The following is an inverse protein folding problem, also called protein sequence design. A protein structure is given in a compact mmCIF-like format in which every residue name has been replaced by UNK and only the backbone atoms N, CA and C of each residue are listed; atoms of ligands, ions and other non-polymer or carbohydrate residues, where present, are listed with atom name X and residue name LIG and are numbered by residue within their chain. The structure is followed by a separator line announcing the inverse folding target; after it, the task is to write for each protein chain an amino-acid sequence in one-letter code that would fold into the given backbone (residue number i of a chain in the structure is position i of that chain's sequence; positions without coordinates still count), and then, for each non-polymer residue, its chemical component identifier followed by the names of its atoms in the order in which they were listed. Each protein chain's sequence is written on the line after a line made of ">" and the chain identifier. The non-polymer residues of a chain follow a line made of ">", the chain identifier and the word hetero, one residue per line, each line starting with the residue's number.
data_IF_770838141357
#
_entry.id   IF_770838141357
#
_cell.length_a   1.000
_cell.length_b   1.000
_cell.length_c   1.000
_cell.angle_alpha   90.00
_cell.angle_beta   90.00
_cell.angle_gamma   90.00
#
_symmetry.space_group_name_H-M   'P 1'
#
loop_
_entity.id
_entity.type
_entity.pdbx_description
1 polymer ?
#
# COMPACT_ATOMS: atom_id res chain seq x y z
N UNK A 1 14.46 -33.33 -12.00
CA UNK A 1 13.19 -32.68 -12.36
C UNK A 1 12.40 -32.06 -10.88
N UNK A 2 12.74 -30.92 -10.89
CA UNK A 2 12.37 -30.47 -9.80
C UNK A 2 12.14 -28.83 -10.19
N UNK A 3 10.74 -28.63 -10.38
CA UNK A 3 10.12 -27.42 -10.68
C UNK A 3 9.20 -27.70 -9.17
N UNK A 4 10.22 -26.26 -8.97
CA UNK A 4 9.58 -25.90 -7.41
C UNK A 4 8.09 -25.08 -7.63
N UNK A 5 7.53 -25.55 -7.45
CA UNK A 5 6.16 -25.21 -8.24
C UNK A 5 5.47 -25.31 -6.45
N UNK A 6 6.23 -24.29 -5.88
CA UNK A 6 5.52 -23.49 -4.39
C UNK A 6 4.66 -22.19 -5.16
N UNK A 7 3.54 -22.36 -4.66
CA UNK A 7 2.47 -21.65 -4.86
C UNK A 7 2.50 -20.39 -4.45
N UNK A 8 2.81 -19.22 -4.90
CA UNK A 8 3.37 -17.71 -4.85
C UNK A 8 2.40 -17.03 -3.62
N UNK A 9 3.63 -16.66 -2.30
CA UNK A 9 3.10 -15.88 -1.31
C UNK A 9 3.33 -15.02 -1.45
N UNK A 10 2.24 -14.24 -1.08
CA UNK A 10 3.00 -12.58 -0.83
C UNK A 10 3.38 -11.87 0.22
N UNK A 11 4.39 -11.26 0.20
CA UNK A 11 5.44 -10.22 1.04
C UNK A 11 4.62 -9.28 1.53
N UNK A 12 3.83 -8.93 2.48
CA UNK A 12 2.96 -8.09 3.06
C UNK A 12 3.58 -6.89 3.83
N UNK A 13 3.86 -5.95 3.71
CA UNK A 13 4.00 -4.80 4.91
C UNK A 13 3.07 -4.08 5.11
N UNK A 14 2.63 -4.14 6.52
CA UNK A 14 1.84 -3.12 7.24
C UNK A 14 2.23 -2.10 7.99
N UNK A 15 1.94 -1.00 8.15
CA UNK A 15 2.29 -0.07 8.42
C UNK A 15 0.61 0.55 9.63
N UNK A 16 1.24 0.29 11.01
CA UNK A 16 -0.42 0.56 11.74
C UNK A 16 -0.48 1.77 12.70
N UNK A 17 -1.01 2.81 12.54
CA UNK A 17 -0.89 3.21 13.77
C UNK A 17 -0.78 2.98 15.03
N UNK A 18 -0.15 3.56 16.23
CA UNK A 18 -0.47 2.95 17.75
C UNK A 18 -1.74 2.85 18.33
N UNK A 19 -2.52 3.98 18.21
CA UNK A 19 -3.37 4.00 18.93
C UNK A 19 -4.77 3.63 18.20
N UNK A 20 -5.19 2.57 17.11
CA UNK A 20 -6.10 2.53 16.41
C UNK A 20 -5.46 1.12 15.76
N UNK A 21 -5.17 1.58 14.97
CA UNK A 21 -5.25 0.12 13.95
C UNK A 21 -4.13 -0.94 14.38
N UNK A 22 -3.39 -0.84 15.07
CA UNK A 22 -2.47 -1.74 15.91
C UNK A 22 -3.16 -2.29 17.12
N UNK A 23 -4.05 -1.55 17.75
CA UNK A 23 -4.87 -2.33 18.97
C UNK A 23 -6.09 -3.05 18.42
N UNK A 24 -6.52 -2.04 17.08
CA UNK A 24 -7.16 -3.60 16.21
C UNK A 24 -6.53 -4.65 16.10
N UNK A 25 -5.62 -4.83 15.48
CA UNK A 25 -4.69 -6.23 15.33
C UNK A 25 -4.42 -6.86 16.37
N UNK A 26 -4.21 -6.39 17.45
CA UNK A 26 -4.27 -6.89 19.02
C UNK A 26 -5.42 -7.40 19.52
N UNK A 27 -6.88 -6.49 18.94
CA UNK A 27 -7.67 -7.28 19.46
C UNK A 27 -8.27 -8.31 18.74
N UNK A 28 -7.80 -8.30 17.35
CA UNK A 28 -7.95 -9.91 16.32
C UNK A 28 -7.14 -11.13 17.01
N UNK A 29 -6.07 -10.69 17.51
CA UNK A 29 -4.78 -11.49 18.07
C UNK A 29 -5.62 -11.93 19.82
N UNK A 30 -5.87 -11.40 20.08
CA UNK A 30 -6.99 -11.75 21.57
C UNK A 30 -7.82 -12.30 21.34
N UNK A 31 -9.16 -11.92 20.03
CA UNK A 31 -9.91 -12.52 19.74
C UNK A 31 -10.34 -13.84 19.10
N UNK A 32 -8.73 -14.07 18.67
CA UNK A 32 -8.39 -15.49 17.94
C UNK A 32 -8.80 -15.36 16.78
N UNK A 33 -8.77 -14.37 16.02
CA UNK A 33 -9.42 -14.10 14.24
C UNK A 33 -8.37 -14.71 13.65
N UNK A 34 -8.75 -15.73 12.67
CA UNK A 34 -7.69 -15.98 11.87
C UNK A 34 -7.40 -14.96 10.85
N UNK A 35 -6.50 -15.00 9.96
CA UNK A 35 -5.98 -14.43 9.13
C UNK A 35 -4.61 -14.71 8.38
N UNK A 36 -4.41 -14.95 7.12
CA UNK A 36 -3.15 -14.98 6.17
C UNK A 36 -2.32 -14.46 7.32
N UNK A 37 -0.91 -15.30 7.46
CA UNK A 37 0.01 -15.22 8.46
C UNK A 37 1.01 -13.88 7.35
N UNK A 38 0.89 -13.62 6.41
CA UNK A 38 2.04 -12.53 5.03
C UNK A 38 2.21 -11.48 5.62
N UNK A 39 1.50 -10.69 6.61
CA UNK A 39 1.91 -9.37 6.66
C UNK A 39 2.19 -9.36 7.48
N UNK A 40 3.89 -8.61 8.00
CA UNK A 40 4.51 -7.96 9.00
C UNK A 40 4.49 -6.71 9.24
N UNK A 41 3.75 -6.26 10.43
CA UNK A 41 3.52 -5.21 10.73
C UNK A 41 4.56 -4.38 11.63
N UNK A 42 5.00 -2.94 11.06
CA UNK A 42 5.62 -1.53 11.64
C UNK A 42 4.63 -0.58 12.39
N UNK A 43 4.71 -1.06 13.08
CA UNK A 43 4.25 0.38 14.53
C UNK A 43 4.50 1.67 13.98
N UNK A 44 3.50 2.55 14.06
CA UNK A 44 3.45 3.96 13.80
C UNK A 44 3.04 4.53 15.12
N UNK A 45 3.30 5.47 15.26
CA UNK A 45 2.96 7.05 16.45
C UNK A 45 1.55 6.97 15.70
N UNK A 46 1.64 7.15 14.18
CA UNK A 46 0.12 8.28 13.42
C UNK A 46 0.63 7.68 12.14
N UNK A 47 -0.31 7.07 11.15
CA UNK A 47 -0.48 7.27 10.06
C UNK A 47 0.33 8.78 9.22
N UNK A 48 0.29 9.55 9.64
CA UNK A 48 0.61 11.08 9.51
C UNK A 48 1.97 11.17 9.66
N UNK A 49 2.55 9.98 10.33
CA UNK A 49 4.30 9.99 10.51
C UNK A 49 5.16 9.33 9.29
N UNK A 50 3.82 8.10 8.60
CA UNK A 50 4.27 7.34 7.36
C UNK A 50 4.36 8.07 6.01
N UNK A 51 5.81 8.90 5.79
CA UNK A 51 6.41 9.59 4.49
C UNK A 51 6.31 8.48 3.13
N UNK A 52 6.23 9.14 2.36
CA UNK A 52 6.28 8.74 0.90
C UNK A 52 7.23 7.63 0.67
N UNK A 53 8.21 8.41 1.06
CA UNK A 53 9.89 7.47 1.08
C UNK A 53 9.56 6.03 1.61
N UNK A 54 9.11 5.87 2.92
CA UNK A 54 8.62 4.58 3.40
C UNK A 54 8.33 3.42 2.37
N UNK A 55 7.14 4.16 1.70
CA UNK A 55 6.35 3.44 1.31
C UNK A 55 6.65 2.71 -0.39
N UNK A 56 7.53 3.69 -0.85
CA UNK A 56 8.57 3.46 -2.05
C UNK A 56 9.92 2.24 -1.50
N UNK A 57 9.96 3.04 -0.48
CA UNK A 57 11.27 2.00 -0.23
C UNK A 57 10.63 0.48 0.17
N UNK A 58 9.93 0.59 1.21
CA UNK A 58 9.10 -0.75 1.06
C UNK A 58 8.98 -1.35 -0.56
N UNK A 59 8.42 -1.26 -1.18
CA UNK A 59 8.54 -2.08 -3.00
C UNK A 59 9.90 -1.96 -3.18
N UNK A 60 10.71 -1.71 -3.54
CA UNK A 60 12.15 -1.19 -3.26
C UNK A 60 13.05 -2.66 -2.67
N UNK A 61 12.40 -3.13 -1.54
CA UNK A 61 13.13 -3.86 -0.79
C UNK A 61 12.24 -5.01 -1.16
N UNK A 62 11.11 -5.08 -2.20
CA UNK A 62 10.41 -6.36 -2.74
C UNK A 62 9.29 -6.83 -2.11
N UNK A 63 8.58 -5.95 -1.42
CA UNK A 63 7.52 -5.98 -0.60
C UNK A 63 6.21 -6.21 -2.20
N UNK A 64 5.49 -7.23 -2.29
CA UNK A 64 4.72 -7.93 -2.87
C UNK A 64 3.23 -6.22 -2.82
N UNK A 65 3.05 -6.27 -1.84
CA UNK A 65 1.93 -5.04 -1.33
C UNK A 65 2.05 -4.43 -0.37
N UNK A 66 1.70 -3.28 0.07
CA UNK A 66 1.69 -2.08 1.42
C UNK A 66 0.40 -1.90 1.72
N UNK A 67 0.17 -2.48 3.14
CA UNK A 67 -1.10 -1.92 4.15
C UNK A 67 -1.27 -0.99 4.80
N UNK A 68 -1.30 0.40 4.80
CA UNK A 68 -1.80 1.61 6.08
C UNK A 68 -3.14 1.38 6.32
N UNK A 69 -2.68 1.48 7.74
CA UNK A 69 -4.05 1.24 8.85
C UNK A 69 -3.72 2.62 9.68
N UNK A 70 -4.77 3.55 9.89
CA UNK A 70 -4.81 4.70 10.43
C UNK A 70 -6.28 4.61 11.33
N UNK A 71 -6.53 5.71 12.28
CA UNK A 71 -7.14 5.73 13.32
C UNK A 71 -8.46 6.58 11.22
N UNK A 72 -9.92 6.26 12.07
CA UNK A 72 -11.01 6.77 11.12
C UNK A 72 -11.00 8.26 11.11
N UNK A 73 -11.46 8.94 9.99
CA UNK A 73 -11.41 10.33 9.64
C UNK A 73 -12.54 10.72 10.82
N UNK A 74 -11.33 12.14 11.50
CA UNK A 74 -12.20 12.77 12.58
C UNK A 74 -11.41 12.21 13.77
N UNK A 75 -11.07 10.47 13.65
CA UNK A 75 -10.48 10.09 15.35
C UNK A 75 -9.47 9.96 15.37
N UNK A 76 -8.32 11.23 14.56
CA UNK A 76 -7.17 10.82 14.61
C UNK A 76 -6.33 11.37 16.37
N UNK A 77 -5.90 10.13 16.79
CA UNK A 77 -4.77 10.95 18.10
C UNK A 77 -4.16 12.35 18.09
N UNK A 78 -3.94 12.18 16.89
CA UNK A 78 -3.33 13.57 16.68
C UNK A 78 -3.68 14.34 15.88
N UNK A 79 -5.30 14.27 15.79
CA UNK A 79 -6.26 15.37 15.20
C UNK A 79 -5.95 15.46 13.80
N UNK A 80 -4.84 15.61 12.83
CA UNK A 80 -5.02 15.90 11.16
C UNK A 80 -4.22 15.00 10.85
N UNK A 81 -3.36 14.15 11.41
CA UNK A 81 -2.29 13.31 10.76
C UNK A 81 -2.82 12.46 10.23
N UNK A 82 -3.81 11.81 10.20
CA UNK A 82 -4.54 10.47 9.19
C UNK A 82 -5.00 11.39 7.75
N UNK A 83 -5.50 12.84 7.74
CA UNK A 83 -5.83 13.51 7.04
C UNK A 83 -4.30 13.85 5.87
N UNK A 84 -3.54 13.96 6.53
CA UNK A 84 -2.62 13.84 5.89
C UNK A 84 -1.85 12.68 4.94
N UNK A 85 -2.24 11.99 5.21
CA UNK A 85 -1.57 10.35 4.76
C UNK A 85 -2.94 9.83 3.41
N UNK A 86 -4.14 10.46 4.16
CA UNK A 86 -5.10 10.36 2.53
C UNK A 86 -4.97 11.10 1.42
N UNK A 87 -4.02 12.01 1.45
CA UNK A 87 -3.65 13.13 0.19
C UNK A 87 -2.21 12.47 -0.05
N UNK A 88 -1.74 12.07 1.04
CA UNK A 88 -0.47 11.55 0.32
C UNK A 88 -0.32 10.25 -0.60
N UNK A 89 -1.45 9.48 0.41
CA UNK A 89 -1.44 8.10 -0.43
C UNK A 89 -1.89 8.19 -1.84
N UNK A 90 -3.26 9.13 -2.04
CA UNK A 90 -3.93 9.83 -3.45
C UNK A 90 -2.33 9.95 -4.41
N UNK A 91 -1.90 10.62 -3.67
CA UNK A 91 -0.79 10.92 -5.13
C UNK A 91 0.14 9.92 -5.39
N UNK A 92 0.47 9.09 -4.37
CA UNK A 92 1.48 7.74 -4.87
C UNK A 92 0.83 7.03 -5.25
N UNK A 93 -0.68 6.71 -5.66
CA UNK A 93 -1.27 5.73 -6.48
C UNK A 93 -1.20 6.18 -7.58
N UNK A 94 -1.00 7.57 -8.12
CA UNK A 94 -1.03 8.18 -9.19
C UNK A 94 0.71 8.02 -9.77
N UNK A 95 1.77 7.63 -8.75
CA UNK A 95 2.92 8.06 -9.19
C UNK A 95 3.47 6.46 -9.18
N UNK A 96 3.13 5.79 -8.55
CA UNK A 96 2.70 4.03 -8.80
C UNK A 96 2.35 3.48 -10.30
N UNK A 97 1.35 4.37 -10.43
CA UNK A 97 0.88 3.81 -11.58
C UNK A 97 1.31 4.43 -12.82
N UNK A 98 1.87 5.60 -12.60
CA UNK A 98 2.47 6.66 -13.85
C UNK A 98 4.24 5.69 -14.12
N UNK A 99 4.65 4.79 -12.74
CA UNK A 99 5.84 4.12 -12.68
C UNK A 99 5.62 2.31 -13.47
N UNK A 100 4.44 2.38 -14.04
CA UNK A 100 4.29 1.02 -14.44
C UNK A 100 4.04 0.00 -13.25
N UNK A 101 3.65 0.35 -12.10
CA UNK A 101 2.87 -0.46 -10.57
C UNK A 101 1.78 -0.26 -10.94
N UNK A 102 0.68 -1.64 -10.32
CA UNK A 102 -0.38 -1.47 -10.34
C UNK A 102 -0.57 -1.13 -8.71
N UNK A 103 -1.69 0.33 -8.56
CA UNK A 103 -1.63 1.51 -7.51
C UNK A 103 -2.72 0.04 -6.67
N UNK A 104 -3.12 -0.75 -6.62
CA UNK A 104 -3.86 -1.93 -6.07
C UNK A 104 -2.57 -2.60 -5.04
N UNK A 105 -1.87 -2.48 -5.20
CA UNK A 105 -0.44 -2.99 -4.21
C UNK A 105 -0.37 -2.18 -2.86
N UNK A 106 -0.86 -1.04 -3.43
CA UNK A 106 -0.42 0.23 -1.73
C UNK A 106 -2.28 -0.19 -1.39
N UNK A 107 -2.19 -0.06 -0.19
CA UNK A 107 -4.04 -0.14 0.27
C UNK A 107 -3.95 0.91 1.53
N UNK A 108 -4.79 1.64 1.73
CA UNK A 108 -5.07 2.22 2.88
C UNK A 108 -5.97 2.59 3.60
N UNK A 109 -6.55 2.09 4.97
CA UNK A 109 -7.65 1.57 5.57
C UNK A 109 -7.58 2.30 7.01
N UNK A 110 -9.58 2.44 7.56
CA UNK A 110 -8.92 3.02 8.79
C UNK A 110 -9.73 1.98 9.62
N UNK A 111 -9.39 1.34 10.46
CA UNK A 111 -9.41 0.54 11.52
C UNK A 111 -9.09 1.58 12.67
N UNK A 112 -10.38 1.28 13.64
CA UNK A 112 -10.57 1.25 15.34
C UNK A 112 -9.82 0.69 15.68
N UNK A 113 -9.11 0.82 17.38
CA UNK A 113 -9.28 0.18 18.28
C UNK A 113 -10.27 -1.25 18.42
N UNK A 114 -11.56 -0.95 18.43
CA UNK A 114 -12.56 -2.02 18.88
C UNK A 114 -12.77 -2.75 17.70
N UNK A 115 -12.06 -2.53 16.26
CA UNK A 115 -12.35 -3.31 14.78
C UNK A 115 -11.66 -4.34 14.84
N UNK A 116 -11.23 -5.22 15.87
CA UNK A 116 -10.61 -6.22 15.48
C UNK A 116 -10.85 -7.51 14.35
N UNK A 117 -12.43 -7.71 13.96
CA UNK A 117 -12.86 -8.60 12.92
C UNK A 117 -12.48 -7.59 11.67
N UNK A 118 -12.75 -6.23 11.45
CA UNK A 118 -12.73 -5.55 10.07
C UNK A 118 -11.36 -5.76 10.11
N UNK A 119 -9.84 -6.44 11.14
CA UNK A 119 -8.99 -5.41 10.63
C UNK A 119 -8.57 -6.96 9.93
N UNK A 120 -8.94 -8.39 10.72
CA UNK A 120 -8.99 -9.52 9.87
C UNK A 120 -8.97 -9.82 8.86
N UNK A 121 -10.73 -9.21 8.34
CA UNK A 121 -10.87 -9.05 7.09
C UNK A 121 -10.50 -8.46 6.17
N UNK A 122 -9.92 -7.26 6.60
CA UNK A 122 -8.88 -6.53 5.30
C UNK A 122 -7.74 -7.30 5.21
N UNK A 123 -6.77 -7.72 6.11
CA UNK A 123 -6.39 -8.98 5.79
C UNK A 123 -5.78 -9.69 4.86
N UNK A 124 -7.31 -10.54 4.98
CA UNK A 124 -7.67 -11.66 4.25
C UNK A 124 -7.83 -10.94 2.93
N UNK A 125 -8.58 -10.06 2.72
CA UNK A 125 -9.02 -9.45 1.35
C UNK A 125 -7.73 -9.38 0.52
N UNK A 126 -6.91 -8.04 1.34
CA UNK A 126 -5.79 -7.60 0.83
C UNK A 126 -4.99 -8.65 0.42
N UNK A 127 -4.65 -9.54 1.37
CA UNK A 127 -3.74 -10.96 0.96
C UNK A 127 -4.07 -11.23 -0.63
N UNK A 128 -5.22 -11.62 -0.66
CA UNK A 128 -6.15 -12.66 -1.75
C UNK A 128 -6.11 -11.60 -2.71
N UNK A 129 -6.06 -10.30 -2.86
CA UNK A 129 -5.94 -9.55 -3.66
C UNK A 129 -4.21 -9.33 -4.22
N UNK A 130 -3.59 -9.24 -3.49
CA UNK A 130 -1.68 -9.08 -3.40
C UNK A 130 -1.53 -10.45 -4.38
N UNK A 131 -2.00 -11.86 -3.93
CA UNK A 131 -2.38 -13.13 -4.39
C UNK A 131 -2.64 -13.11 -5.91
N UNK A 132 -3.59 -12.65 -6.52
CA UNK A 132 -4.70 -12.54 -7.88
C UNK A 132 -3.39 -11.54 -8.65
N UNK A 133 -2.71 -10.39 -8.11
CA UNK A 133 -1.93 -9.65 -8.71
C UNK A 133 -0.39 -10.69 -9.46
N UNK A 134 -0.48 -11.31 -8.43
CA UNK A 134 0.95 -12.05 -8.08
C UNK A 134 2.44 -11.53 -7.64
N UNK A 135 3.60 -11.83 -7.62
CA UNK A 135 4.84 -11.32 -7.78
C UNK A 135 5.31 -10.13 -8.02
N UNK A 136 5.15 -8.89 -6.79
CA UNK A 136 5.56 -7.60 -7.54
C UNK A 136 6.90 -7.35 -8.41
N UNK A 137 6.71 -6.41 -9.70
CA UNK A 137 7.68 -6.04 -10.76
C UNK A 137 9.14 -5.71 -9.59
N UNK A 138 10.06 -5.82 -10.50
CA UNK A 138 11.13 -5.09 -9.68
C UNK A 138 11.15 -3.81 -9.84
N UNK A 139 11.33 -2.99 -8.60
CA UNK A 139 11.34 -1.48 -8.44
C UNK A 139 12.51 -0.94 -8.93
N UNK A 140 12.62 -1.20 -10.36
CA UNK A 140 13.74 -0.49 -10.88
C UNK A 140 13.11 0.71 -11.60
N UNK A 141 13.38 2.14 -11.38
CA UNK A 141 13.29 3.01 -12.22
C UNK A 141 14.18 3.09 -13.28
N UNK A 142 12.85 2.86 -14.27
CA UNK A 142 12.94 2.32 -15.71
C UNK A 142 12.57 3.62 -16.07
N UNK A 143 13.17 5.04 -16.67
CA UNK A 143 12.10 5.93 -17.44
C UNK A 143 11.82 4.98 -18.60
N UNK A 144 10.44 5.28 -18.84
CA UNK A 144 9.75 5.17 -19.86
C UNK A 144 10.50 5.32 -21.52
N UNK A 145 11.41 4.06 -21.90
CA UNK A 145 12.14 4.17 -22.89
C UNK A 145 11.26 3.75 -24.02
N UNK A 146 10.02 3.67 -24.06
CA UNK A 146 9.21 3.46 -25.03
C UNK A 146 8.49 4.77 -25.87
N UNK A 147 8.54 6.12 -25.25
CA UNK A 147 8.23 6.94 -25.60
C UNK A 147 8.97 7.65 -25.91
N UNK A 148 9.71 7.89 -27.62
CA UNK A 148 10.49 8.66 -28.04
C UNK A 148 9.81 10.07 -27.86
N UNK A 149 10.66 10.97 -27.83
CA UNK A 149 10.80 12.18 -27.34
C UNK A 149 10.04 13.12 -28.57
N UNK A 150 10.29 12.37 -29.79
CA UNK A 150 9.77 13.04 -30.94
C UNK A 150 8.27 13.22 -30.91
N UNK A 151 7.83 12.36 -30.38
CA UNK A 151 6.38 12.13 -30.33
C UNK A 151 5.47 12.89 -29.64
N UNK A 152 5.99 13.43 -28.51
CA UNK A 152 4.96 14.28 -27.43
C UNK A 152 5.53 15.63 -28.19
N UNK A 153 6.22 15.73 -29.26
CA UNK A 153 6.29 17.35 -29.46
C UNK A 153 5.83 17.96 -31.17
N UNK A 154 5.39 16.41 -31.66
CA UNK A 154 4.88 16.18 -33.19
C UNK A 154 3.64 17.33 -33.04
N UNK A 155 3.04 17.83 -32.83
CA UNK A 155 1.70 18.54 -32.41
C UNK A 155 2.03 19.91 -32.71
N UNK A 156 2.38 19.84 -34.02
CA UNK A 156 2.64 21.29 -34.68
C UNK A 156 1.50 22.70 -34.44
N UNK A 157 1.94 23.58 -33.69
CA UNK A 157 0.96 24.37 -33.91
C UNK A 157 -0.11 24.83 -35.58
N UNK A 158 -0.98 24.88 -35.63
CA UNK A 158 -1.98 25.82 -36.05
C UNK A 158 -2.71 27.02 -35.01
N UNK A 159 -1.88 27.60 -34.49
CA UNK A 159 -2.50 29.30 -34.14
C UNK A 159 -2.35 30.08 -35.64
N UNK A 160 -3.37 29.63 -36.37
CA UNK A 160 -4.07 30.91 -37.30
C UNK A 160 -4.29 32.28 -36.63
N UNK A 161 -3.27 32.97 -37.24
CA UNK A 161 -4.22 34.69 -36.89
C UNK A 161 -5.84 34.93 -36.26
#
# INVERSE_FOLDING_TARGET
>A
MDVDDKAFEPKILGFLCNWCSYAGADLAGVSRLQYPANIRIIRVMCSGGISPHHLLHAFQKGADGVLIGGCHIGDCHYLKGNYMTMKRVKFLEGLLQFAGYDPRRLRLEWISAAEGLRFAEVVREFTDQIRSLGPAPTFEAVPGMDAHPSEAFSGRGEFMA
#
